data_IF_562785495640
#
_entry.id   IF_562785495640
#
_cell.length_a   1.000
_cell.length_b   1.000
_cell.length_c   1.000
_cell.angle_alpha   90.00
_cell.angle_beta   90.00
_cell.angle_gamma   90.00
#
_symmetry.space_group_name_H-M   'P 1'
#
loop_
_entity.id
_entity.type
_entity.pdbx_description
1 polymer ?
#
# COMPACT_ATOMS: atom_id res chain seq x y z
N UNK A 1 -35.45 29.83 78.38
CA UNK A 1 -36.50 29.65 77.11
C UNK A 1 -35.17 29.25 76.55
N UNK A 2 -35.15 28.38 76.09
CA UNK A 2 -34.06 28.01 74.99
C UNK A 2 -34.20 27.23 74.09
N UNK A 3 -34.15 28.06 72.72
CA UNK A 3 -34.42 27.41 71.26
C UNK A 3 -33.28 26.65 71.23
N UNK A 4 -33.87 25.41 70.77
CA UNK A 4 -32.95 24.37 69.76
C UNK A 4 -32.39 24.52 67.77
N UNK A 5 -31.34 24.76 67.56
CA UNK A 5 -31.28 24.93 66.47
C UNK A 5 -31.30 23.53 65.98
N UNK A 6 -31.68 23.08 65.05
CA UNK A 6 -31.41 22.14 64.21
C UNK A 6 -29.98 22.49 63.34
N UNK A 7 -29.08 21.19 63.46
CA UNK A 7 -28.18 20.90 62.17
C UNK A 7 -28.64 20.12 61.39
N UNK A 8 -28.45 21.21 60.12
CA UNK A 8 -28.53 20.24 58.92
C UNK A 8 -27.27 19.44 58.13
N UNK A 9 -27.14 18.02 58.31
CA UNK A 9 -26.52 16.99 57.63
C UNK A 9 -26.00 17.70 56.04
N UNK A 10 -25.40 17.73 55.59
CA UNK A 10 -25.37 18.00 53.96
C UNK A 10 -24.72 16.45 53.87
N UNK A 11 -25.33 15.57 53.31
CA UNK A 11 -24.82 14.42 52.79
C UNK A 11 -23.91 14.83 50.95
N UNK A 12 -22.90 15.02 51.08
CA UNK A 12 -22.11 15.16 49.98
C UNK A 12 -22.25 13.44 49.23
N UNK A 13 -22.85 13.48 48.04
CA UNK A 13 -23.10 12.21 47.17
C UNK A 13 -21.61 12.53 46.35
N UNK A 14 -20.64 11.91 46.52
CA UNK A 14 -19.61 11.65 45.68
C UNK A 14 -19.98 10.84 44.99
N UNK A 15 -20.26 10.96 43.78
CA UNK A 15 -20.47 10.31 42.15
C UNK A 15 -19.51 9.87 42.04
N UNK A 16 -19.16 8.40 42.24
CA UNK A 16 -18.16 7.87 41.69
C UNK A 16 -18.03 7.69 40.13
N UNK A 17 -17.17 8.70 39.38
CA UNK A 17 -16.57 8.42 37.71
C UNK A 17 -16.42 6.51 38.09
N UNK A 18 -16.92 6.25 36.73
CA UNK A 18 -16.44 5.10 36.32
C UNK A 18 -14.87 5.24 36.13
N UNK A 19 -14.00 4.23 36.79
CA UNK A 19 -12.71 4.38 36.42
C UNK A 19 -12.36 4.06 34.87
N UNK A 20 -12.28 4.79 33.81
CA UNK A 20 -12.00 4.38 32.72
C UNK A 20 -10.76 4.22 32.76
N UNK A 21 -10.83 2.67 31.53
CA UNK A 21 -9.88 2.06 31.81
C UNK A 21 -8.85 2.64 30.98
N UNK A 22 -8.03 2.60 32.04
CA UNK A 22 -6.79 3.85 31.24
C UNK A 22 -5.44 2.68 30.94
N UNK A 23 -5.16 3.13 29.45
CA UNK A 23 -3.87 2.51 29.36
C UNK A 23 -2.98 2.62 29.79
N UNK A 24 -2.45 1.29 30.43
CA UNK A 24 -1.64 1.44 31.63
C UNK A 24 -0.27 2.43 30.99
N UNK A 25 0.76 3.18 32.35
CA UNK A 25 1.82 3.99 31.52
C UNK A 25 2.60 3.01 31.26
N UNK A 26 3.24 1.80 31.20
CA UNK A 26 3.62 0.60 30.30
C UNK A 26 2.92 -0.41 29.24
N UNK A 27 2.07 0.09 28.52
CA UNK A 27 1.23 -0.75 27.94
C UNK A 27 2.05 -1.27 26.53
N UNK A 28 2.14 -2.53 26.37
CA UNK A 28 2.94 -2.92 25.37
C UNK A 28 1.94 -2.52 24.17
N UNK A 29 2.88 -3.05 22.82
CA UNK A 29 2.41 -2.90 21.22
C UNK A 29 0.93 -3.46 21.11
N UNK A 30 0.64 -4.55 21.50
CA UNK A 30 -0.73 -5.04 22.14
C UNK A 30 -1.84 -4.79 22.62
N UNK A 31 -1.48 -4.27 23.68
CA UNK A 31 -2.15 -3.36 24.84
C UNK A 31 -2.80 -2.58 24.43
N UNK A 32 -2.07 -1.16 23.41
CA UNK A 32 -3.07 -0.30 22.23
C UNK A 32 -2.99 -0.68 21.42
N UNK A 33 -2.85 -1.50 20.66
CA UNK A 33 -3.20 -1.65 19.66
C UNK A 33 -4.98 -2.57 19.98
N UNK A 34 -5.09 -3.51 20.82
CA UNK A 34 -6.18 -3.88 21.35
C UNK A 34 -7.48 -2.82 21.78
N UNK A 35 -6.84 -1.47 22.19
CA UNK A 35 -7.80 -0.64 22.63
C UNK A 35 -9.05 -0.11 21.71
N UNK A 36 -10.07 -0.34 22.12
CA UNK A 36 -10.93 -0.36 21.14
C UNK A 36 -12.47 1.15 21.89
N UNK A 37 -12.41 1.51 22.44
CA UNK A 37 -12.76 2.57 23.65
C UNK A 37 -13.17 4.03 22.70
N UNK A 38 -14.58 4.64 22.71
CA UNK A 38 -14.71 6.27 21.92
C UNK A 38 -13.37 6.82 22.00
N UNK A 39 -12.93 6.94 23.25
CA UNK A 39 -11.70 7.90 23.30
C UNK A 39 -10.71 7.51 22.58
N UNK A 40 -10.60 6.18 22.08
CA UNK A 40 -9.59 6.11 21.24
C UNK A 40 -8.28 7.25 21.05
N UNK A 41 -8.86 7.69 19.85
CA UNK A 41 -8.38 8.79 18.99
C UNK A 41 -6.95 10.11 20.10
N UNK A 42 -8.12 10.03 21.05
CA UNK A 42 -6.99 10.96 22.04
C UNK A 42 -6.19 10.00 23.02
N UNK A 43 -6.10 9.41 23.44
CA UNK A 43 -5.62 8.67 24.39
C UNK A 43 -4.36 8.02 23.64
N UNK A 44 -4.36 7.61 22.11
CA UNK A 44 -3.46 7.59 21.10
C UNK A 44 -2.62 8.54 20.99
N UNK A 45 -3.49 9.73 20.46
CA UNK A 45 -2.39 11.07 20.58
C UNK A 45 -1.97 11.61 22.03
N UNK A 46 -2.49 11.49 23.06
CA UNK A 46 -1.67 12.10 24.40
C UNK A 46 -0.31 10.77 24.60
N UNK A 47 -0.46 9.79 23.86
CA UNK A 47 0.69 9.00 24.41
C UNK A 47 1.82 9.09 22.94
N UNK A 48 1.45 9.01 21.98
CA UNK A 48 2.31 9.45 21.21
C UNK A 48 2.84 10.31 21.36
N UNK A 49 2.41 11.61 22.08
CA UNK A 49 2.91 13.11 21.98
C UNK A 49 4.02 12.75 22.93
N UNK A 50 4.07 12.01 23.58
CA UNK A 50 5.33 11.86 25.27
C UNK A 50 5.73 10.75 24.36
N UNK A 51 6.04 9.76 23.46
CA UNK A 51 7.01 9.08 22.88
C UNK A 51 7.29 9.79 22.03
N UNK A 52 7.01 11.41 21.29
CA UNK A 52 7.87 12.66 20.66
C UNK A 52 8.00 12.00 18.87
N UNK A 53 8.12 10.71 18.77
CA UNK A 53 8.54 10.12 17.56
C UNK A 53 8.03 8.88 17.03
N UNK A 54 7.90 8.61 15.41
CA UNK A 54 7.53 7.80 14.95
C UNK A 54 8.49 7.37 13.57
N UNK A 55 8.65 6.31 13.77
CA UNK A 55 9.54 5.66 12.57
C UNK A 55 8.50 4.44 11.71
N UNK A 56 9.10 5.24 10.15
CA UNK A 56 8.14 4.38 9.62
C UNK A 56 9.20 3.91 8.45
N UNK A 57 9.17 2.44 7.98
CA UNK A 57 10.31 2.12 6.97
C UNK A 57 8.67 1.53 5.64
N UNK A 58 9.43 2.52 4.68
CA UNK A 58 8.41 2.20 3.06
C UNK A 58 9.12 2.15 2.16
N UNK A 59 7.99 1.48 1.58
CA UNK A 59 8.84 1.29 0.05
C UNK A 59 7.83 2.71 -0.86
N UNK A 60 7.08 3.47 -0.39
CA UNK A 60 6.51 4.65 -1.28
C UNK A 60 7.06 5.50 -1.58
N UNK A 61 7.12 6.56 -2.62
CA UNK A 61 7.99 7.43 -3.27
C UNK A 61 8.27 8.42 -2.00
N UNK A 62 8.90 9.22 -2.15
CA UNK A 62 9.42 10.26 -0.95
C UNK A 62 8.47 11.35 -0.48
N UNK A 63 7.79 11.69 -2.16
CA UNK A 63 7.39 12.83 -2.04
C UNK A 63 5.44 12.72 -1.53
N UNK A 64 5.13 11.13 -2.12
CA UNK A 64 3.97 10.55 -1.73
C UNK A 64 3.52 10.03 -0.29
N UNK A 65 4.51 9.50 0.42
CA UNK A 65 4.68 9.41 1.94
C UNK A 65 4.90 10.88 2.83
N UNK A 66 5.74 11.62 2.03
CA UNK A 66 6.13 13.18 2.75
C UNK A 66 4.16 13.88 2.98
N UNK A 67 3.34 13.78 2.12
CA UNK A 67 2.08 14.33 2.46
C UNK A 67 1.45 13.66 3.47
N UNK A 68 1.20 12.07 3.75
CA UNK A 68 0.99 11.33 4.71
C UNK A 68 1.93 12.26 6.18
N UNK A 69 2.70 12.14 5.87
CA UNK A 69 3.48 12.51 7.27
C UNK A 69 3.58 14.31 7.60
N UNK A 70 3.36 14.51 6.55
CA UNK A 70 3.16 16.38 6.83
C UNK A 70 1.94 16.39 7.42
N UNK A 71 0.84 16.25 7.09
CA UNK A 71 -0.67 15.82 7.25
C UNK A 71 -0.79 15.48 8.58
N UNK A 72 0.05 14.22 9.65
CA UNK A 72 0.62 13.51 10.45
C UNK A 72 1.09 14.46 11.65
N UNK A 73 2.09 15.22 10.76
CA UNK A 73 2.77 15.57 11.97
C UNK A 73 2.26 16.86 12.97
N UNK A 74 1.19 17.65 11.83
CA UNK A 74 0.49 19.39 11.41
C UNK A 74 -0.75 18.32 12.71
N UNK A 75 -1.48 17.70 12.54
CA UNK A 75 -2.28 17.20 13.74
C UNK A 75 -1.84 16.86 15.16
N UNK A 76 -0.78 15.98 15.00
CA UNK A 76 -0.23 15.35 15.73
C UNK A 76 0.41 16.06 16.95
N UNK A 77 1.22 16.83 16.19
CA UNK A 77 2.75 16.94 16.40
C UNK A 77 3.49 16.34 17.21
N UNK A 78 3.63 15.29 16.72
CA UNK A 78 4.65 13.93 16.71
C UNK A 78 5.83 13.75 15.52
N UNK A 79 6.84 13.62 15.42
CA UNK A 79 8.31 14.06 14.84
C UNK A 79 7.91 12.52 13.74
N UNK A 80 8.13 12.82 12.61
CA UNK A 80 8.43 11.02 11.52
C UNK A 80 9.72 10.93 10.95
N UNK A 81 10.18 10.42 11.36
CA UNK A 81 11.45 9.51 10.54
C UNK A 81 11.18 8.14 9.53
N UNK A 82 11.18 9.02 8.38
CA UNK A 82 11.44 7.43 6.84
C UNK A 82 12.41 7.13 6.78
N UNK A 83 12.54 6.05 6.78
CA UNK A 83 13.14 5.76 5.87
C UNK A 83 12.60 4.46 4.90
N UNK A 84 13.18 4.99 3.70
CA UNK A 84 12.65 4.66 2.26
C UNK A 84 13.68 3.64 1.38
N UNK A 85 13.20 2.09 0.91
CA UNK A 85 13.57 1.43 0.49
C UNK A 85 13.00 0.60 -0.55
N UNK A 86 13.42 -0.25 -1.80
CA UNK A 86 12.48 -1.38 -2.51
C UNK A 86 11.52 -1.86 -1.29
N UNK A 87 10.37 -2.00 -1.56
CA UNK A 87 9.67 -3.67 -0.81
C UNK A 87 10.17 -4.62 -0.35
N UNK A 88 11.40 -5.41 -1.40
CA UNK A 88 12.34 -6.60 -1.07
C UNK A 88 13.09 -5.65 0.43
N UNK A 89 14.29 -4.62 0.30
CA UNK A 89 14.54 -4.14 1.56
C UNK A 89 13.91 -3.91 2.33
N UNK A 90 12.79 -3.15 2.54
CA UNK A 90 11.93 -2.92 3.90
C UNK A 90 11.88 -4.51 4.61
N UNK A 91 11.47 -5.09 3.66
CA UNK A 91 11.33 -6.86 4.59
C UNK A 91 12.45 -7.62 5.10
N UNK A 92 13.38 -7.26 4.35
CA UNK A 92 14.79 -7.49 4.75
C UNK A 92 15.26 -7.23 6.28
N UNK A 93 15.14 -5.45 5.96
CA UNK A 93 15.58 -4.87 7.10
C UNK A 93 14.77 -5.14 8.49
N UNK A 94 13.90 -5.29 8.20
CA UNK A 94 12.33 -5.38 9.21
C UNK A 94 13.44 -6.81 10.14
N UNK A 95 13.16 -7.99 8.94
CA UNK A 95 13.55 -9.30 9.51
C UNK A 95 14.76 -9.45 9.86
N UNK A 96 15.78 -8.66 10.07
CA UNK A 96 17.16 -8.83 10.52
C UNK A 96 16.74 -8.34 11.49
N UNK A 97 16.46 -7.24 11.72
CA UNK A 97 16.05 -6.14 12.92
C UNK A 97 15.64 -6.92 14.00
N UNK A 98 14.57 -7.47 13.86
CA UNK A 98 13.52 -8.22 14.82
C UNK A 98 14.63 -9.59 15.27
N UNK A 99 15.09 -10.01 14.36
CA UNK A 99 15.98 -11.25 14.41
C UNK A 99 17.32 -10.81 15.55
N UNK A 100 17.54 -9.86 15.37
CA UNK A 100 19.25 -8.70 15.99
C UNK A 100 18.28 -8.49 17.35
N UNK A 101 17.05 -8.82 17.40
CA UNK A 101 16.29 -7.74 18.59
C UNK A 101 16.55 -6.07 18.86
N UNK A 102 16.95 -5.85 17.49
CA UNK A 102 16.74 -4.52 17.36
C UNK A 102 15.06 -3.98 16.57
N UNK A 103 14.59 -3.59 17.71
CA UNK A 103 13.27 -2.83 17.38
C UNK A 103 13.24 -1.41 16.91
N UNK A 104 13.79 -0.60 15.72
CA UNK A 104 13.72 0.23 15.57
C UNK A 104 12.06 0.46 14.76
N UNK A 105 11.77 -0.40 13.69
CA UNK A 105 10.58 0.27 13.04
C UNK A 105 9.32 0.26 13.53
N UNK A 106 8.66 1.07 13.93
CA UNK A 106 7.10 1.19 14.31
C UNK A 106 6.48 0.88 13.10
N UNK A 107 6.35 1.39 12.22
CA UNK A 107 5.25 0.90 10.96
C UNK A 107 6.09 0.46 9.88
N UNK A 108 5.46 -0.47 8.95
CA UNK A 108 5.99 -1.22 8.08
C UNK A 108 4.69 -0.31 6.89
N UNK A 109 5.38 0.35 5.56
CA UNK A 109 4.06 0.33 4.99
C UNK A 109 4.97 -0.21 3.38
N UNK A 110 4.45 -0.65 2.84
CA UNK A 110 4.93 -1.84 1.17
C UNK A 110 4.04 -2.65 0.91
N UNK A 111 4.18 -3.14 -0.22
CA UNK A 111 3.28 -4.19 -0.58
C UNK A 111 2.52 -5.31 0.12
N UNK A 112 1.64 -6.02 -0.56
CA UNK A 112 1.13 -7.33 0.35
C UNK A 112 1.81 -8.08 0.66
N UNK A 113 2.57 -9.17 -0.56
CA UNK A 113 3.24 -9.79 -0.43
C UNK A 113 4.26 -9.49 0.82
N UNK A 114 5.17 -8.81 1.00
CA UNK A 114 6.23 -8.46 1.79
C UNK A 114 5.65 -8.22 3.21
N UNK A 115 4.29 -7.64 3.22
CA UNK A 115 3.51 -7.45 4.52
C UNK A 115 2.74 -8.85 5.03
N UNK A 116 2.71 -9.87 4.13
CA UNK A 116 2.06 -11.41 4.15
C UNK A 116 3.52 -11.75 4.75
N UNK A 117 4.82 -11.60 4.31
CA UNK A 117 5.73 -12.51 4.56
C UNK A 117 6.18 -11.94 6.02
N UNK A 118 6.09 -10.65 6.53
CA UNK A 118 6.50 -10.40 7.52
C UNK A 118 5.56 -10.79 8.52
N UNK A 119 4.11 -10.78 8.45
CA UNK A 119 3.17 -11.50 8.88
C UNK A 119 3.78 -13.13 9.48
N UNK A 120 3.88 -13.70 8.82
CA UNK A 120 4.48 -15.05 8.71
C UNK A 120 5.73 -15.26 9.98
N UNK A 121 6.65 -14.50 9.67
CA UNK A 121 7.60 -13.94 10.93
C UNK A 121 7.33 -13.51 12.25
N UNK A 122 5.70 -13.80 12.21
CA UNK A 122 5.52 -13.08 13.49
C UNK A 122 5.97 -11.39 14.16
N UNK A 123 6.44 -10.66 13.32
CA UNK A 123 7.01 -9.33 13.42
C UNK A 123 5.65 -8.47 13.71
N UNK A 124 4.58 -8.82 12.92
CA UNK A 124 3.69 -7.68 13.47
C UNK A 124 2.68 -7.79 14.33
N UNK A 125 1.51 -6.67 14.21
CA UNK A 125 0.97 -6.20 15.29
C UNK A 125 -0.42 -6.42 14.86
N UNK A 126 -1.45 -7.28 15.38
CA UNK A 126 -2.68 -7.01 15.12
C UNK A 126 -3.40 -5.81 15.52
N UNK A 127 -4.21 -5.35 15.17
CA UNK A 127 -4.19 -3.69 15.40
C UNK A 127 -6.77 -4.09 15.15
N UNK A 128 -6.88 -3.54 16.19
CA UNK A 128 -8.31 -3.04 16.33
C UNK A 128 -8.31 -1.59 15.53
N UNK A 129 -8.90 -0.81 14.37
CA UNK A 129 -9.07 0.21 14.21
C UNK A 129 -10.70 0.21 13.78
N UNK A 130 -11.38 1.69 14.04
CA UNK A 130 -12.57 1.92 13.79
C UNK A 130 -12.55 1.61 12.63
N UNK A 131 -11.81 2.25 11.54
CA UNK A 131 -12.07 2.38 10.04
C UNK A 131 -11.78 0.90 9.45
N UNK A 132 -11.59 -0.06 9.85
CA UNK A 132 -11.87 -1.14 9.15
C UNK A 132 -12.91 -1.70 8.04
N UNK A 133 -13.80 -1.38 8.77
CA UNK A 133 -15.51 -1.45 8.20
C UNK A 133 -15.70 -0.78 7.15
N UNK A 134 -14.80 0.18 6.47
CA UNK A 134 -14.72 1.48 5.80
C UNK A 134 -13.86 0.99 4.72
N UNK A 135 -13.19 0.38 4.99
CA UNK A 135 -12.07 -0.42 3.59
C UNK A 135 -13.15 -1.64 2.95
N UNK A 136 -12.63 -1.31 1.72
CA UNK A 136 -12.97 -2.98 0.53
C UNK A 136 -12.41 -4.07 0.95
N UNK A 137 -13.35 -5.18 0.87
CA UNK A 137 -12.68 -6.52 1.47
C UNK A 137 -11.93 -6.87 1.08
N UNK A 138 -11.01 -6.67 -0.60
CA UNK A 138 -9.22 -7.23 -0.62
C UNK A 138 -8.59 -6.30 0.25
N UNK A 139 -8.65 -5.23 0.93
CA UNK A 139 -8.25 -4.48 1.65
C UNK A 139 -8.06 -5.47 3.00
N UNK A 140 -8.97 -5.79 3.62
CA UNK A 140 -9.16 -6.76 5.02
C UNK A 140 -8.46 -7.81 4.91
N UNK A 141 -7.78 -8.02 6.09
CA UNK A 141 -6.56 -9.90 6.13
C UNK A 141 -7.54 -10.37 7.23
N UNK A 142 -7.60 -11.70 7.17
CA UNK A 142 -8.35 -12.35 8.42
C UNK A 142 -6.96 -12.24 9.66
N UNK A 143 -6.19 -12.29 9.53
CA UNK A 143 -5.16 -12.07 11.15
C UNK A 143 -5.36 -10.42 11.27
N UNK A 144 -5.48 -9.83 10.76
CA UNK A 144 -5.17 -8.49 11.06
C UNK A 144 -4.62 -7.36 11.15
N UNK A 145 -2.64 -8.01 11.19
CA UNK A 145 -1.59 -7.52 11.26
C UNK A 145 -1.65 -6.92 10.36
N UNK A 146 -1.88 -7.16 9.21
CA UNK A 146 -1.82 -5.65 8.18
C UNK A 146 -3.16 -5.61 7.80
N UNK A 147 -2.96 -4.24 6.62
CA UNK A 147 -4.19 -3.68 5.92
C UNK A 147 -3.93 -3.00 4.99
N UNK A 148 -4.30 -3.23 3.72
CA UNK A 148 -4.56 -2.17 2.37
C UNK A 148 -5.05 -1.02 2.34
N UNK A 149 -3.85 0.45 2.23
CA UNK A 149 -4.23 1.30 2.72
C UNK A 149 -4.53 2.04 0.99
N UNK A 150 -4.03 1.31 0.22
CA UNK A 150 -3.98 1.33 -1.44
C UNK A 150 -4.09 0.64 -2.11
N UNK A 151 -4.43 0.62 -3.80
CA UNK A 151 -4.07 -0.44 -4.87
C UNK A 151 -3.17 0.37 -5.73
N UNK A 152 -1.81 -0.44 -5.80
CA UNK A 152 -1.34 -0.55 -7.03
C UNK A 152 -2.13 -1.12 -8.01
N UNK A 153 -2.02 -0.56 -9.33
CA UNK A 153 -3.16 -1.04 -10.29
C UNK A 153 -2.09 -0.70 -11.50
N UNK A 154 -2.09 -2.04 -12.07
CA UNK A 154 -0.82 -2.18 -13.14
C UNK A 154 -1.54 -1.97 -14.26
N UNK A 155 -1.01 -0.98 -15.27
CA UNK A 155 -1.97 -0.76 -16.50
C UNK A 155 -0.46 -0.40 -17.54
N UNK A 156 -1.33 -0.51 -18.84
CA UNK A 156 -0.46 -0.03 -20.29
C UNK A 156 -0.12 1.24 -20.21
N UNK A 157 1.16 2.21 -20.44
CA UNK A 157 1.27 3.12 -20.49
C UNK A 157 1.95 3.45 -22.00
N UNK A 158 1.70 4.83 -22.05
CA UNK A 158 2.75 5.01 -23.87
C UNK A 158 2.77 6.56 -23.92
N UNK A 159 4.02 7.18 -24.98
CA UNK A 159 4.02 8.02 -25.29
C UNK A 159 3.28 8.65 -26.23
N UNK A 160 1.97 9.55 -25.79
CA UNK A 160 1.07 10.50 -26.66
C UNK A 160 2.36 11.06 -27.32
N UNK A 161 3.43 11.63 -27.55
CA UNK A 161 3.79 12.07 -29.08
C UNK A 161 4.34 10.70 -30.15
N UNK A 162 4.62 9.79 -29.66
CA UNK A 162 5.29 8.49 -30.57
C UNK A 162 3.73 7.78 -30.91
N UNK A 163 2.67 7.07 -30.27
CA UNK A 163 1.33 6.61 -29.91
C UNK A 163 0.21 7.60 -30.31
N UNK A 164 -0.20 7.12 -31.19
CA UNK A 164 -1.90 7.78 -31.05
C UNK A 164 -3.30 6.97 -30.13
N UNK A 165 -3.88 7.53 -29.14
CA UNK A 165 -4.93 7.02 -28.96
C UNK A 165 -5.75 5.66 -29.81
N UNK A 166 -5.91 5.91 -30.94
CA UNK A 166 -6.25 5.26 -31.73
C UNK A 166 -5.61 3.88 -32.44
N UNK A 167 -4.21 4.08 -31.96
CA UNK A 167 -3.66 2.84 -32.53
C UNK A 167 -2.83 2.08 -31.39
N UNK A 168 -3.76 2.18 -30.48
CA UNK A 168 -3.90 1.25 -29.12
C UNK A 168 -4.32 0.04 -29.20
N UNK A 169 -3.37 -1.02 -28.59
CA UNK A 169 -4.29 -2.30 -28.87
C UNK A 169 -5.10 -2.64 -28.14
N UNK A 170 -6.07 -3.37 -28.02
CA UNK A 170 -7.35 -3.52 -27.88
C UNK A 170 -7.44 -4.73 -26.90
N UNK A 171 -6.64 -5.73 -27.36
CA UNK A 171 -6.48 -7.45 -26.77
C UNK A 171 -4.80 -7.78 -26.71
N UNK A 172 -4.13 -8.38 -26.02
CA UNK A 172 -2.84 -8.70 -26.02
C UNK A 172 -2.37 -8.82 -27.09
N UNK A 173 -3.14 -9.89 -28.14
CA UNK A 173 -2.66 -10.42 -29.09
C UNK A 173 -2.23 -8.95 -30.43
N UNK A 174 -2.95 -8.03 -30.32
CA UNK A 174 -2.34 -7.30 -30.89
C UNK A 174 -1.63 -6.47 -30.86
N UNK A 175 -0.71 -6.82 -29.46
CA UNK A 175 0.63 -6.53 -29.59
C UNK A 175 1.67 -7.63 -30.27
N UNK A 176 1.57 -8.67 -30.55
CA UNK A 176 1.90 -9.58 -31.75
C UNK A 176 2.14 -8.82 -33.02
N UNK A 177 1.67 -7.61 -33.41
CA UNK A 177 1.86 -6.99 -34.67
C UNK A 177 3.06 -6.55 -34.79
N UNK A 178 3.53 -6.48 -36.15
CA UNK A 178 4.97 -6.07 -36.44
C UNK A 178 4.80 -4.44 -36.39
N UNK A 179 4.10 -3.86 -36.01
CA UNK A 179 4.07 -2.42 -36.01
C UNK A 179 4.54 -2.21 -33.98
N UNK A 180 4.89 -2.53 -33.37
CA UNK A 180 5.22 -2.86 -32.03
C UNK A 180 6.36 -3.66 -31.85
N UNK A 181 7.26 -3.60 -33.16
CA UNK A 181 8.46 -3.92 -32.70
C UNK A 181 9.68 -3.30 -32.66
N UNK A 182 10.58 -3.34 -30.92
CA UNK A 182 11.50 -2.95 -30.45
C UNK A 182 10.59 -1.04 -29.96
N UNK A 183 9.27 -1.33 -29.73
CA UNK A 183 8.36 -0.10 -28.80
C UNK A 183 7.75 -1.01 -27.29
N UNK A 184 8.48 -2.21 -27.25
CA UNK A 184 7.41 -2.55 -26.00
C UNK A 184 8.63 -2.51 -25.02
N UNK A 185 8.30 -2.40 -23.59
CA UNK A 185 8.86 -2.60 -22.50
C UNK A 185 7.71 -3.30 -21.21
N UNK A 186 9.00 -3.68 -20.40
CA UNK A 186 7.94 -4.47 -19.16
C UNK A 186 8.79 -4.13 -17.96
N UNK A 187 8.64 -4.15 -16.87
CA UNK A 187 9.09 -3.90 -15.71
C UNK A 187 9.48 -5.53 -15.17
N UNK A 188 10.98 -5.76 -14.42
CA UNK A 188 11.75 -6.94 -14.16
C UNK A 188 10.74 -7.76 -12.89
N UNK A 189 9.89 -7.31 -12.26
CA UNK A 189 9.81 -8.07 -10.94
C UNK A 189 8.29 -7.72 -10.91
N UNK A 190 7.49 -7.69 -12.01
CA UNK A 190 6.05 -7.83 -11.89
C UNK A 190 5.22 -9.28 -12.09
N UNK A 191 6.13 -10.35 -11.41
CA UNK A 191 5.92 -11.91 -11.50
C UNK A 191 4.29 -11.66 -10.75
N UNK A 192 3.88 -11.24 -9.68
CA UNK A 192 2.52 -10.95 -9.49
C UNK A 192 1.42 -10.49 -10.64
N UNK A 193 1.69 -9.67 -11.42
CA UNK A 193 1.21 -8.93 -12.41
C UNK A 193 0.81 -9.97 -13.23
N UNK A 194 1.63 -11.28 -13.65
CA UNK A 194 1.71 -12.08 -14.79
C UNK A 194 1.10 -13.37 -14.06
N UNK A 195 0.96 -13.47 -12.89
CA UNK A 195 -0.05 -14.64 -11.67
C UNK A 195 -1.69 -14.17 -11.97
N UNK A 196 -1.59 -12.97 -11.92
CA UNK A 196 -3.09 -11.76 -12.80
C UNK A 196 -3.23 -12.30 -13.62
N UNK A 197 -3.02 -12.06 -14.47
CA UNK A 197 -3.20 -11.86 -15.91
C UNK A 197 -3.12 -13.35 -16.97
N UNK A 198 -2.42 -14.49 -16.01
CA UNK A 198 -2.82 -16.10 -15.82
C UNK A 198 -4.16 -16.48 -15.53
N UNK A 199 -4.26 -15.94 -14.10
CA UNK A 199 -6.05 -15.93 -13.68
C UNK A 199 -7.10 -15.73 -14.43
N UNK A 200 -6.75 -14.54 -15.28
CA UNK A 200 -7.71 -13.96 -15.81
C UNK A 200 -8.43 -14.86 -17.28
N UNK A 201 -7.12 -14.56 -17.97
CA UNK A 201 -6.90 -15.10 -19.47
C UNK A 201 -6.76 -16.74 -19.56
N UNK A 202 -6.32 -17.23 -18.91
CA UNK A 202 -6.02 -19.06 -18.43
C UNK A 202 -4.63 -19.26 -19.07
N UNK A 203 -4.22 -19.99 -18.28
CA UNK A 203 -2.92 -20.58 -18.43
C UNK A 203 -1.98 -20.94 -20.19
N UNK A 204 -2.94 -21.48 -21.00
CA UNK A 204 -2.79 -22.06 -22.21
C UNK A 204 -2.82 -20.54 -23.26
N UNK A 205 -3.63 -19.73 -22.82
CA UNK A 205 -4.21 -18.18 -23.64
C UNK A 205 -3.32 -17.52 -23.30
N UNK A 206 -2.56 -17.14 -21.56
CA UNK A 206 -2.02 -16.48 -21.53
C UNK A 206 -0.21 -16.64 -21.89
N UNK A 207 0.36 -18.21 -21.64
CA UNK A 207 1.35 -18.06 -21.99
C UNK A 207 1.71 -18.24 -23.66
N UNK A 208 0.76 -18.22 -24.50
CA UNK A 208 0.82 -18.18 -26.19
C UNK A 208 0.65 -17.00 -26.45
N UNK A 209 -0.13 -16.21 -25.91
CA UNK A 209 -0.06 -14.14 -26.00
C UNK A 209 1.55 -13.94 -25.55
N UNK A 210 1.43 -13.87 -24.55
CA UNK A 210 3.04 -12.92 -24.40
C UNK A 210 4.15 -13.75 -24.86
N UNK A 211 4.67 -15.16 -25.22
CA UNK A 211 5.40 -15.62 -26.33
C UNK A 211 5.13 -14.96 -27.62
N UNK A 212 3.98 -15.02 -28.47
CA UNK A 212 3.47 -14.45 -29.33
C UNK A 212 4.53 -12.60 -28.94
N UNK A 213 4.00 -12.20 -28.50
CA UNK A 213 4.25 -10.57 -28.78
C UNK A 213 5.99 -10.70 -28.48
N UNK A 214 6.69 -11.50 -26.91
CA UNK A 214 7.93 -11.62 -27.61
C UNK A 214 8.73 -11.58 -28.39
N UNK A 215 8.14 -13.19 -28.92
CA UNK A 215 8.90 -13.36 -30.37
C UNK A 215 8.50 -12.24 -31.41
N UNK A 216 7.41 -11.64 -31.32
CA UNK A 216 7.56 -11.10 -32.92
C UNK A 216 8.72 -9.66 -32.76
N UNK A 217 8.28 -9.11 -31.62
CA UNK A 217 8.70 -7.78 -31.56
C UNK A 217 9.92 -7.53 -30.22
N UNK A 218 10.23 -8.41 -29.76
CA UNK A 218 10.97 -8.17 -28.46
C UNK A 218 10.58 -7.75 -27.30
N UNK A 219 11.46 -7.71 -26.37
CA UNK A 219 10.50 -6.91 -24.79
C UNK A 219 11.71 -6.16 -24.31
N UNK A 220 11.91 -4.40 -23.74
CA UNK A 220 12.68 -4.02 -23.30
C UNK A 220 12.59 -4.48 -21.30
N UNK A 221 13.27 -4.76 -20.98
CA UNK A 221 12.91 -5.00 -19.43
C UNK A 221 13.86 -4.25 -18.55
N UNK A 222 12.69 -3.12 -17.75
CA UNK A 222 13.88 -2.41 -16.65
C UNK A 222 13.68 -2.74 -15.51
N UNK A 223 14.25 -2.39 -14.63
CA UNK A 223 14.08 -2.58 -13.00
C UNK A 223 13.46 -1.45 -12.35
N UNK A 224 12.20 -1.41 -11.75
CA UNK A 224 11.61 -0.02 -11.33
C UNK A 224 10.45 0.50 -11.95
N UNK A 225 9.57 0.65 -11.65
CA UNK A 225 8.75 1.54 -12.29
C UNK A 225 8.39 2.70 -12.43
N UNK A 226 9.25 3.70 -11.66
CA UNK A 226 9.35 4.71 -12.17
C UNK A 226 10.65 5.21 -13.08
N UNK A 227 12.05 4.42 -13.30
CA UNK A 227 12.42 4.18 -14.46
C UNK A 227 11.56 4.05 -15.51
N UNK A 228 10.83 3.28 -15.41
CA UNK A 228 10.48 2.23 -16.79
C UNK A 228 9.15 3.49 -17.43
N UNK A 229 8.70 3.85 -16.50
CA UNK A 229 7.39 5.40 -16.71
C UNK A 229 8.70 6.37 -17.21
N UNK A 230 9.56 6.44 -16.70
CA UNK A 230 10.81 7.77 -17.12
C UNK A 230 10.48 7.72 -18.76
N UNK A 231 11.34 6.24 -18.97
CA UNK A 231 12.09 6.01 -20.43
C UNK A 231 10.44 5.78 -21.48
N UNK A 232 9.29 5.99 -21.01
CA UNK A 232 8.43 6.25 -21.49
C UNK A 232 7.77 7.62 -21.83
N UNK A 233 7.88 8.47 -20.84
CA UNK A 233 8.19 9.56 -20.86
C UNK A 233 8.86 10.23 -22.16
N UNK A 234 10.24 9.51 -22.04
CA UNK A 234 11.35 10.14 -22.85
C UNK A 234 11.21 9.60 -24.51
N UNK A 235 10.28 8.85 -24.72
CA UNK A 235 10.26 7.90 -25.58
C UNK A 235 11.06 6.81 -26.13
N UNK A 236 11.52 6.76 -25.41
CA UNK A 236 12.90 5.54 -25.48
C UNK A 236 12.00 4.22 -25.19
N UNK A 237 11.23 3.96 -24.45
CA UNK A 237 9.96 3.12 -24.79
C UNK A 237 9.08 3.53 -24.67
N UNK A 238 8.38 3.20 -26.31
CA UNK A 238 6.83 4.39 -26.71
C UNK A 238 5.94 3.42 -25.84
N UNK A 239 5.79 2.15 -25.41
CA UNK A 239 4.99 1.59 -24.94
C UNK A 239 5.50 0.40 -23.88
N UNK A 240 5.04 0.48 -22.56
CA UNK A 240 4.96 -0.03 -21.35
C UNK A 240 3.40 -1.23 -21.17
N UNK A 241 3.95 -2.81 -20.68
CA UNK A 241 3.20 -3.37 -20.66
C UNK A 241 2.48 -3.27 -18.86
N UNK A 242 3.80 -2.74 -17.96
CA UNK A 242 3.60 -2.67 -17.02
C UNK A 242 3.65 -1.43 -15.92
N UNK A 243 3.48 -0.43 -15.75
CA UNK A 243 3.63 0.73 -14.76
C UNK A 243 2.42 1.09 -13.58
N UNK A 244 2.71 1.42 -12.61
CA UNK A 244 1.41 1.87 -11.93
C UNK A 244 1.07 3.04 -12.16
N UNK A 245 -0.63 2.85 -12.56
CA UNK A 245 -1.74 3.99 -13.05
C UNK A 245 -1.39 5.45 -12.35
N UNK A 246 -0.88 5.55 -10.85
CA UNK A 246 -0.57 6.85 -10.21
C UNK A 246 0.48 7.68 -10.83
N UNK A 247 1.63 6.83 -11.05
CA UNK A 247 2.62 7.16 -11.66
C UNK A 247 2.65 7.72 -13.37
N UNK A 248 1.71 7.37 -13.87
CA UNK A 248 1.52 7.74 -15.18
C UNK A 248 0.95 9.38 -15.24
N UNK A 249 -0.10 9.15 -14.39
CA UNK A 249 -1.31 9.69 -14.33
C UNK A 249 -0.85 11.38 -13.45
N UNK A 250 0.36 11.14 -12.45
CA UNK A 250 1.29 12.38 -12.02
C UNK A 250 1.94 12.98 -13.07
N UNK A 251 2.76 11.92 -13.55
CA UNK A 251 3.35 12.86 -14.87
C UNK A 251 2.54 13.44 -16.06
N UNK A 252 1.48 13.05 -16.61
CA UNK A 252 0.45 13.21 -17.57
C UNK A 252 -0.26 14.50 -16.88
N UNK A 253 -0.53 14.83 -15.48
CA UNK A 253 -0.88 15.91 -14.83
C UNK A 253 0.21 17.14 -15.04
N UNK A 254 1.50 16.98 -15.01
CA UNK A 254 2.65 17.66 -15.38
C UNK A 254 2.67 18.25 -16.72
N UNK A 255 1.67 17.70 -17.05
CA UNK A 255 1.67 18.05 -18.84
C UNK A 255 3.14 16.75 -19.69
N UNK A 256 3.70 16.22 -18.97
CA UNK A 256 4.43 14.73 -19.52
C UNK A 256 3.71 13.88 -20.56
N UNK A 257 4.32 13.73 -21.89
CA UNK A 257 3.60 13.33 -23.11
C UNK A 257 4.06 11.70 -22.81
N UNK A 258 2.71 11.33 -21.52
CA UNK A 258 2.54 10.40 -21.33
C UNK A 258 1.00 10.16 -21.08
N UNK A 259 -0.18 9.11 -21.40
CA UNK A 259 -1.04 8.52 -21.00
C UNK A 259 -1.27 7.06 -20.63
N UNK A 260 -1.91 6.45 -20.37
CA UNK A 260 -2.37 5.29 -20.00
C UNK A 260 -3.74 4.45 -19.97
N UNK A 261 -3.93 2.93 -20.26
CA UNK A 261 -5.21 2.29 -20.82
C UNK A 261 -4.68 0.89 -20.39
N UNK A 262 -6.01 -0.01 -20.16
CA UNK A 262 -5.37 -1.05 -19.53
C UNK A 262 -6.43 -1.99 -21.20
N UNK A 263 -5.62 -3.73 -20.95
CA UNK A 263 -6.26 -4.47 -21.55
C UNK A 263 -6.71 -5.44 -20.75
N UNK A 264 -8.26 -5.54 -20.98
CA UNK A 264 -8.98 -6.32 -20.38
C UNK A 264 -9.48 -5.71 -18.38
N UNK A 265 -9.65 -6.42 -17.77
CA UNK A 265 -9.37 -5.76 -16.05
C UNK A 265 -7.75 -5.46 -16.13
N UNK A 266 -7.99 -4.20 -15.53
CA UNK A 266 -6.50 -4.06 -14.63
C UNK A 266 -6.08 -5.07 -13.20
N UNK A 267 -5.28 -5.86 -13.69
CA UNK A 267 -4.53 -6.04 -12.34
C UNK A 267 -3.80 -5.16 -11.04
N UNK A 268 -4.96 -5.72 -9.92
CA UNK A 268 -4.04 -4.73 -9.00
C UNK A 268 -3.74 -5.55 -7.94
N UNK A 269 -2.92 -4.98 -7.04
CA UNK A 269 -2.10 -5.54 -5.71
C UNK A 269 -2.60 -4.72 -4.73
N UNK A 270 -3.12 -4.70 -3.14
CA UNK A 270 -2.60 -3.90 -2.17
C UNK A 270 -1.58 -3.74 -1.60
N UNK A 271 -1.42 -2.40 -1.66
CA UNK A 271 0.21 -1.90 -0.85
C UNK A 271 -0.55 -1.23 0.65
N UNK A 272 -0.04 -1.89 1.84
CA UNK A 272 -0.91 -1.64 2.79
C UNK A 272 0.04 -0.60 4.21
N UNK A 273 -0.30 -1.12 5.18
CA UNK A 273 0.59 -0.26 6.14
C UNK A 273 0.19 -1.83 7.39
N UNK A 274 1.37 -1.58 8.20
CA UNK A 274 1.63 -2.79 9.61
C UNK A 274 1.92 -1.77 10.82
N UNK A 275 1.67 -2.55 12.10
CA UNK A 275 2.16 -2.16 13.15
C UNK A 275 3.65 -3.31 13.27
N UNK A 276 4.87 -2.66 14.07
CA UNK A 276 5.44 -3.45 14.17
C UNK A 276 5.09 -4.48 15.43
N UNK A 277 5.67 -5.69 15.42
CA UNK A 277 5.06 -6.37 17.53
C UNK A 277 5.57 -5.79 18.09
N UNK A 278 6.87 -5.53 18.36
CA UNK A 278 7.74 -4.53 19.33
C UNK A 278 8.25 -3.36 19.04
N UNK A 279 7.05 -2.09 18.54
CA UNK A 279 7.09 -1.09 18.09
C UNK A 279 7.79 -0.06 19.11
N UNK A 280 8.83 0.73 18.95
CA UNK A 280 9.60 1.50 20.06
C UNK A 280 8.38 2.71 20.54
N UNK A 281 7.13 3.05 19.44
CA UNK A 281 6.82 3.85 19.84
C UNK A 281 5.50 3.39 19.71
N UNK A 282 4.32 2.82 20.05
CA UNK A 282 3.33 2.05 20.01
C UNK A 282 2.26 2.78 19.94
N UNK A 283 2.00 4.19 20.78
CA UNK A 283 0.78 4.53 20.25
C UNK A 283 0.87 5.76 19.55
N UNK A 284 2.27 5.86 19.27
CA UNK A 284 2.65 6.75 17.87
C UNK A 284 2.47 6.11 16.15
N UNK A 285 2.75 4.73 16.31
CA UNK A 285 2.59 3.61 15.39
C UNK A 285 1.08 3.60 15.61
N UNK A 286 0.37 2.82 15.82
CA UNK A 286 -1.49 2.59 16.11
C UNK A 286 -2.07 4.24 16.04
N UNK A 287 -1.73 5.15 16.00
CA UNK A 287 -2.35 6.25 15.80
C UNK A 287 -2.13 6.92 14.20
N UNK A 288 -0.93 6.05 13.50
CA UNK A 288 -0.04 6.46 12.61
C UNK A 288 -1.36 5.24 11.46
N UNK A 289 -1.39 4.11 11.65
CA UNK A 289 -1.82 3.44 11.32
C UNK A 289 -3.30 3.84 11.19
N UNK A 290 -4.39 3.89 12.07
CA UNK A 290 -5.45 4.64 12.08
C UNK A 290 -5.83 5.63 11.44
N UNK A 291 -4.58 7.07 11.20
CA UNK A 291 -5.07 7.93 10.38
C UNK A 291 -4.61 7.27 8.99
N UNK A 292 -4.11 7.00 8.39
CA UNK A 292 -3.62 6.59 7.39
C UNK A 292 -4.80 5.64 6.44
N UNK A 293 -5.96 4.79 7.36
CA UNK A 293 -6.59 4.15 6.89
C UNK A 293 -8.28 5.08 7.03
N UNK A 294 -8.15 6.24 8.16
CA UNK A 294 -9.03 7.42 8.11
C UNK A 294 -9.49 8.15 6.94
N UNK A 295 -10.81 8.36 6.74
CA UNK A 295 -10.87 9.66 5.55
C UNK A 295 -10.38 10.71 5.16
N UNK A 296 -9.70 10.86 6.15
CA UNK A 296 -8.28 12.22 6.16
C UNK A 296 -7.16 11.39 5.74
N UNK A 297 -6.77 10.58 5.93
CA UNK A 297 -5.74 9.67 5.48
C UNK A 297 -6.33 9.10 4.22
N UNK A 298 -7.25 8.30 3.48
CA UNK A 298 -7.25 7.97 2.66
C UNK A 298 -7.63 9.30 1.07
N UNK A 299 -8.25 10.42 1.92
CA UNK A 299 -8.34 11.22 0.73
C UNK A 299 -6.87 12.01 0.58
N UNK A 300 -6.02 12.06 1.54
CA UNK A 300 -4.21 12.32 0.69
C UNK A 300 -3.64 11.36 0.05
N UNK A 301 -3.96 9.85 -0.33
CA UNK A 301 -3.75 9.61 -1.14
C UNK A 301 -4.22 9.36 -2.59
N UNK A 302 -5.69 9.40 -2.13
CA UNK A 302 -6.34 9.80 -3.57
C UNK A 302 -6.31 11.12 -4.01
N UNK A 303 -5.77 12.31 -3.89
CA UNK A 303 -5.11 13.23 -3.61
C UNK A 303 -3.56 13.35 -4.24
N UNK A 304 -2.82 11.85 -4.26
CA UNK A 304 -1.62 11.56 -5.09
C UNK A 304 -2.09 10.43 -6.16
N UNK A 305 -3.00 10.78 -6.52
CA UNK A 305 -3.82 9.52 -7.49
C UNK A 305 -3.49 8.00 -7.72
N UNK A 306 -3.57 7.98 -5.91
CA UNK A 306 -3.41 6.31 -5.85
C UNK A 306 -4.99 5.92 -5.66
N UNK A 307 -5.20 4.50 -5.49
CA UNK A 307 -6.62 4.26 -5.57
C UNK A 307 -6.48 3.94 -4.11
N UNK A 308 -7.52 4.43 -3.80
CA UNK A 308 -7.76 4.31 -1.86
C UNK A 308 -8.22 3.07 -1.69
N UNK A 309 -8.42 2.17 -0.79
CA UNK A 309 -9.29 1.15 -0.24
C UNK A 309 -10.60 1.81 0.43
N UNK A 310 -10.90 3.10 1.22
CA UNK A 310 -11.81 3.05 1.72
C UNK A 310 -13.24 3.43 0.95
N UNK A 311 -14.24 2.88 1.21
CA UNK A 311 -15.23 2.71 0.56
C UNK A 311 -15.78 3.91 0.56
N UNK A 312 -15.36 4.96 1.56
CA UNK A 312 -16.06 6.13 1.56
C UNK A 312 -15.11 7.77 0.82
N UNK A 313 -14.22 7.16 0.01
CA UNK A 313 -13.35 8.07 -0.79
C UNK A 313 -13.42 7.92 -2.48
N UNK A 314 -14.17 8.16 -2.98
CA UNK A 314 -14.18 7.98 -4.23
C UNK A 314 -13.58 8.54 -5.14
N UNK A 315 -13.15 7.71 -6.32
CA UNK A 315 -12.46 8.93 -7.22
C UNK A 315 -12.50 8.13 -8.38
N UNK A 316 -12.13 8.81 -9.93
CA UNK A 316 -12.84 8.10 -11.11
C UNK A 316 -12.09 6.70 -10.92
N UNK A 317 -10.99 6.92 -10.41
CA UNK A 317 -10.13 5.15 -10.58
C UNK A 317 -10.37 4.44 -10.26
N UNK A 318 -11.62 4.35 -9.21
CA UNK A 318 -12.26 3.28 -8.29
C UNK A 318 -13.21 2.62 -9.28
N UNK A 319 -13.37 3.38 -10.52
CA UNK A 319 -14.32 2.91 -11.63
C UNK A 319 -13.84 2.03 -12.70
N UNK A 320 -12.37 1.42 -12.55
CA UNK A 320 -11.71 0.94 -13.25
C UNK A 320 -11.56 -0.81 -12.78
N UNK A 321 -12.51 -1.46 -14.18
CA UNK A 321 -12.57 -2.60 -13.91
C UNK A 321 -10.82 -3.49 -13.34
N UNK A 322 -10.93 -4.19 -12.19
CA UNK A 322 -10.10 -4.54 -11.54
C UNK A 322 -10.16 -6.09 -11.18
N UNK A 323 -8.66 -7.06 -11.32
CA UNK A 323 -8.62 -8.23 -10.65
C UNK A 323 -8.03 -8.29 -9.45
N UNK A 324 -8.26 -8.76 -8.26
CA UNK A 324 -7.00 -8.14 -7.34
C UNK A 324 -6.49 -10.06 -7.14
N UNK A 325 -4.89 -9.57 -6.77
CA UNK A 325 -3.79 -10.31 -6.49
C UNK A 325 -4.35 -10.72 -5.00
N UNK A 326 -4.26 -11.98 -4.66
CA UNK A 326 -4.33 -12.69 -3.23
C UNK A 326 -2.74 -12.24 -2.82
N UNK A 327 -2.40 -11.50 -1.40
CA UNK A 327 -0.85 -11.82 -1.21
C UNK A 327 -0.47 -12.89 -0.72
N UNK A 328 -1.31 -13.88 -0.06
CA UNK A 328 -1.04 -14.93 0.13
C UNK A 328 -0.35 -16.04 -0.75
N UNK A 329 -1.49 -15.86 -1.93
CA UNK A 329 -1.47 -16.84 -3.24
C UNK A 329 0.12 -16.37 -3.94
N UNK A 330 0.36 -15.18 -4.31
CA UNK A 330 1.48 -14.43 -5.05
C UNK A 330 2.84 -14.78 -3.56
N UNK A 331 2.97 -14.45 -2.25
CA UNK A 331 3.85 -15.00 -1.82
C UNK A 331 4.07 -16.70 -2.02
N UNK A 332 3.18 -17.80 -1.95
CA UNK A 332 3.30 -19.00 -1.80
C UNK A 332 3.03 -19.74 -3.09
N UNK A 333 3.36 -18.77 -4.69
CA UNK A 333 3.52 -19.34 -5.44
C UNK A 333 4.89 -18.49 -6.36
N UNK A 334 5.30 -17.73 -5.67
CA UNK A 334 6.19 -16.25 -6.37
C UNK A 334 7.14 -17.16 -7.41
N UNK A 335 7.81 -18.14 -6.08
CA UNK A 335 8.99 -18.86 -7.22
C UNK A 335 8.51 -19.38 -8.83
N UNK A 336 7.04 -20.18 -8.56
CA UNK A 336 6.48 -20.51 -9.56
C UNK A 336 6.16 -19.24 -11.08
N UNK A 337 5.98 -18.46 -10.13
CA UNK A 337 5.62 -16.91 -11.56
C UNK A 337 6.75 -16.41 -11.74
N UNK A 338 7.70 -15.88 -10.60
CA UNK A 338 9.13 -15.50 -10.99
C UNK A 338 9.99 -16.26 -12.16
N UNK A 339 9.76 -17.72 -11.81
CA UNK A 339 10.41 -18.01 -13.09
C UNK A 339 10.00 -18.46 -14.62
N UNK A 340 8.37 -18.79 -14.35
CA UNK A 340 7.60 -18.36 -15.38
C UNK A 340 7.99 -17.03 -16.49
N UNK A 341 7.50 -15.63 -15.47
CA UNK A 341 8.42 -14.25 -15.73
C UNK A 341 9.93 -14.57 -16.31
N UNK A 342 10.75 -15.16 -15.53
CA UNK A 342 11.94 -14.93 -16.73
C UNK A 342 12.35 -15.88 -18.10
N UNK A 343 11.38 -16.42 -18.12
CA UNK A 343 11.20 -17.55 -19.22
C UNK A 343 10.42 -16.53 -20.44
N UNK A 344 9.29 -16.02 -19.98
CA UNK A 344 8.81 -15.29 -21.09
C UNK A 344 9.71 -14.41 -21.30
N UNK A 345 10.12 -13.37 -20.63
CA UNK A 345 10.57 -11.84 -20.72
C UNK A 345 12.03 -11.35 -20.69
N UNK A 346 12.88 -12.41 -19.73
CA UNK A 346 13.93 -12.13 -19.19
C UNK A 346 15.11 -12.96 -20.50
N UNK A 347 14.58 -14.14 -20.60
CA UNK A 347 15.61 -14.91 -21.39
C UNK A 347 15.59 -14.38 -23.17
N UNK A 348 16.42 -14.13 -23.43
CA UNK A 348 16.48 -13.91 -24.86
C UNK A 348 15.64 -14.88 -25.94
N UNK A 349 15.08 -15.00 -26.71
CA UNK A 349 14.80 -15.94 -27.05
C UNK A 349 15.87 -16.38 -28.26
N UNK A 350 16.38 -17.66 -27.99
CA UNK A 350 17.65 -18.04 -28.73
C UNK A 350 17.06 -18.57 -30.07
#
# INVERSE_FOLDING_TARGET
MMKSLPLLLAAALCAALPAASQIKANATTADVAAYDKPDREQRLAEGAKKEGELNIYTSAQSDDMGALVAAFEKKYGVKVSVWRSSSEKVLQRAIQEARGNRNTMDIAETNGPELESMHREKILQAVKSPYLGDLIAPAIRPHGEWVGTRLNVFVQAYNTNLIKKEELPKTWQDLAQPKWKGKLGIEQEDADWLAGQFAEMGEEKATKAFRDIVAANGMSVRKGHTLLTQLVVSGEIPLSLTVYNYKAEQLKQKGAPIDWFHIGPAIARPNGVAVAKKAPHPHAAVLFYDFEISPEGQKILAGRDFVPTSKKVDTPLNKIPMKFVDARVALDEYQKWEKLYEELFLKKAK
#
